data_IF_796089984388
#
_entry.id   IF_796089984388
#
_cell.length_a   1.000
_cell.length_b   1.000
_cell.length_c   1.000
_cell.angle_alpha   90.00
_cell.angle_beta   90.00
_cell.angle_gamma   90.00
#
_symmetry.space_group_name_H-M   'P 1'
#
loop_
_entity.id
_entity.type
_entity.pdbx_description
1 polymer ?
#
# COMPACT_ATOMS: atom_id res chain seq x y z
N UNK A 1 -6.54 -32.64 2.39
CA UNK A 1 -7.42 -31.88 2.96
C UNK A 1 -6.87 -31.97 4.63
N UNK A 2 -6.48 -30.77 4.72
CA UNK A 2 -5.57 -30.53 6.05
C UNK A 2 -6.44 -30.71 7.60
N UNK A 3 -6.44 -32.07 8.44
CA UNK A 3 -7.67 -32.19 9.30
C UNK A 3 -6.66 -31.31 10.31
N UNK A 4 -7.68 -30.98 11.33
CA UNK A 4 -7.62 -29.88 12.19
C UNK A 4 -8.22 -30.00 13.37
N UNK A 5 -8.75 -31.04 13.65
CA UNK A 5 -9.33 -31.67 14.91
C UNK A 5 -8.63 -32.28 16.14
N UNK A 6 -7.55 -31.72 15.59
CA UNK A 6 -6.62 -32.59 16.86
C UNK A 6 -5.48 -31.36 17.70
N UNK A 7 -5.66 -30.92 18.56
CA UNK A 7 -5.35 -30.28 19.81
C UNK A 7 -3.89 -29.86 20.30
N UNK A 8 -2.79 -30.25 19.31
CA UNK A 8 -1.69 -29.86 18.78
C UNK A 8 -1.50 -29.20 17.67
N UNK A 9 -0.83 -27.99 17.28
CA UNK A 9 -0.57 -28.20 15.55
C UNK A 9 0.59 -28.56 15.48
N UNK A 10 0.67 -29.89 14.53
CA UNK A 10 1.90 -30.84 15.25
C UNK A 10 2.55 -31.02 13.35
N UNK A 11 2.46 -29.96 12.89
CA UNK A 11 3.71 -30.39 11.55
C UNK A 11 4.07 -28.59 11.42
N UNK A 12 5.70 -28.99 11.20
CA UNK A 12 6.41 -27.88 10.96
C UNK A 12 6.31 -27.71 9.25
N UNK A 13 5.47 -28.02 8.18
CA UNK A 13 4.65 -27.74 7.24
C UNK A 13 3.53 -26.40 7.51
N UNK A 14 2.86 -26.89 8.24
CA UNK A 14 2.06 -25.83 9.05
C UNK A 14 2.61 -24.60 9.43
N UNK A 15 3.42 -24.66 10.38
CA UNK A 15 4.13 -24.06 10.93
C UNK A 15 4.60 -22.83 9.43
N UNK A 16 5.74 -23.23 8.52
CA UNK A 16 6.14 -22.79 8.12
C UNK A 16 5.11 -21.76 6.86
N UNK A 17 3.85 -22.89 6.66
CA UNK A 17 3.18 -21.77 6.19
C UNK A 17 2.16 -20.65 6.45
N UNK A 18 2.35 -20.96 8.03
CA UNK A 18 2.11 -19.85 9.02
C UNK A 18 2.65 -18.72 9.06
N UNK A 19 3.98 -18.86 9.12
CA UNK A 19 5.50 -18.01 8.80
C UNK A 19 5.31 -17.11 8.03
N UNK A 20 4.75 -17.94 6.50
CA UNK A 20 5.09 -17.35 4.97
C UNK A 20 3.75 -16.52 5.00
N UNK A 21 2.70 -16.74 5.36
CA UNK A 21 1.06 -15.64 5.31
C UNK A 21 1.49 -14.57 6.38
N UNK A 22 2.32 -15.18 7.37
CA UNK A 22 2.68 -14.11 7.98
C UNK A 22 3.12 -12.93 7.23
N UNK A 23 4.42 -12.78 6.49
CA UNK A 23 4.82 -11.92 5.32
C UNK A 23 4.49 -11.17 4.64
N UNK A 24 3.29 -12.37 4.17
CA UNK A 24 2.36 -11.85 2.73
C UNK A 24 1.53 -10.87 3.92
N UNK A 25 1.07 -10.97 4.72
CA UNK A 25 -0.03 -10.47 5.33
C UNK A 25 0.21 -8.81 5.87
N UNK A 26 1.75 -8.66 5.97
CA UNK A 26 2.33 -7.79 6.63
C UNK A 26 2.49 -6.42 5.36
N UNK A 27 3.04 -7.21 4.15
CA UNK A 27 2.86 -6.47 2.93
C UNK A 27 1.98 -5.97 2.57
N UNK A 28 0.62 -6.65 2.83
CA UNK A 28 -0.45 -6.42 2.77
C UNK A 28 -1.50 -5.31 3.19
N UNK A 29 -0.69 -5.49 4.50
CA UNK A 29 -0.78 -4.21 5.89
C UNK A 29 -0.56 -2.46 4.65
N UNK A 30 0.49 -2.66 4.85
CA UNK A 30 1.55 -1.60 4.09
C UNK A 30 0.30 -1.56 2.79
N UNK A 31 -0.02 -2.30 1.84
CA UNK A 31 -1.17 -1.58 1.01
C UNK A 31 -1.92 -1.16 1.09
N UNK A 32 -2.38 -1.78 1.67
CA UNK A 32 -4.25 -1.55 2.73
C UNK A 32 -3.70 0.12 3.45
N UNK A 33 -3.05 0.31 4.02
CA UNK A 33 -2.70 1.57 4.53
C UNK A 33 -2.82 2.41 4.03
N UNK A 34 -1.89 2.18 2.87
CA UNK A 34 -1.20 3.47 1.99
C UNK A 34 -2.61 3.58 0.96
N UNK A 35 -3.27 2.76 0.89
CA UNK A 35 -4.48 2.99 0.25
C UNK A 35 -5.58 3.75 0.85
N UNK A 36 -5.58 3.56 1.71
CA UNK A 36 -6.23 4.31 2.80
C UNK A 36 -5.96 5.69 3.08
N UNK A 37 -4.69 5.52 2.84
CA UNK A 37 -4.12 7.04 3.37
C UNK A 37 -4.44 7.68 2.11
N UNK A 38 -4.12 7.96 0.92
CA UNK A 38 -4.68 8.11 -0.47
C UNK A 38 -6.34 8.84 -0.10
N UNK A 39 -6.70 7.86 0.25
CA UNK A 39 -8.40 7.67 -0.16
C UNK A 39 -8.54 8.81 0.80
N UNK A 40 -8.18 8.86 2.24
CA UNK A 40 -8.62 9.89 3.23
C UNK A 40 -7.99 11.32 2.79
N UNK A 41 -7.44 11.52 2.25
CA UNK A 41 -6.58 12.79 1.89
C UNK A 41 -7.29 13.29 0.75
N UNK A 42 -7.62 12.43 -0.25
CA UNK A 42 -8.24 13.37 -1.42
C UNK A 42 -10.18 13.76 -0.95
N UNK A 43 -10.58 12.95 0.22
CA UNK A 43 -11.52 13.35 0.15
C UNK A 43 -11.45 14.48 1.35
N UNK A 44 -10.73 14.88 1.73
CA UNK A 44 -10.35 16.00 2.15
C UNK A 44 -9.96 17.22 1.25
N UNK A 45 -9.26 17.21 0.09
CA UNK A 45 -9.31 17.99 -1.03
C UNK A 45 -10.55 18.94 -1.34
N UNK A 46 -11.87 18.01 -1.45
CA UNK A 46 -13.45 17.71 -1.53
C UNK A 46 -13.32 19.42 -0.96
N UNK A 47 -12.88 19.82 0.42
CA UNK A 47 -13.76 20.69 1.39
C UNK A 47 -13.35 21.93 0.86
N UNK A 48 -11.91 22.53 1.18
CA UNK A 48 -11.15 23.26 1.21
C UNK A 48 -9.59 23.54 1.02
N UNK A 49 -9.10 22.88 0.17
CA UNK A 49 -7.66 21.83 -0.14
C UNK A 49 -7.42 22.42 -1.89
N UNK A 50 -6.23 22.84 -1.99
CA UNK A 50 -5.47 22.35 -3.05
C UNK A 50 -5.22 21.13 -3.75
N UNK A 51 -5.55 20.78 -5.32
CA UNK A 51 -5.16 19.63 -5.20
C UNK A 51 -3.81 18.87 -5.48
N UNK A 52 -3.19 17.81 -4.87
CA UNK A 52 -1.40 17.73 -4.77
C UNK A 52 -1.40 17.69 -6.58
N UNK A 53 -0.36 18.44 -6.86
CA UNK A 53 0.37 18.38 -8.10
C UNK A 53 0.09 17.48 -8.85
N UNK A 54 0.75 15.99 -8.34
CA UNK A 54 0.81 14.66 -8.56
C UNK A 54 -0.41 14.20 -8.95
N UNK A 55 -1.31 14.32 -8.12
CA UNK A 55 -3.09 14.25 -8.56
C UNK A 55 -3.31 14.69 -9.52
N UNK A 56 -3.18 15.87 -10.06
CA UNK A 56 -3.22 17.14 -10.83
C UNK A 56 -2.63 16.13 -12.63
N UNK A 57 -1.72 15.26 -12.31
CA UNK A 57 -1.57 14.37 -13.19
C UNK A 57 -2.05 13.08 -13.61
N UNK A 58 -2.61 12.74 -12.81
CA UNK A 58 -3.03 11.50 -12.71
C UNK A 58 -4.44 11.40 -13.87
N UNK A 59 -3.84 10.49 -14.95
CA UNK A 59 -4.99 10.15 -16.39
C UNK A 59 -6.14 9.03 -15.66
N UNK A 60 -6.92 9.66 -15.84
CA UNK A 60 -8.49 9.08 -15.70
C UNK A 60 -8.90 8.76 -17.42
N UNK A 61 -9.89 7.47 -17.41
CA UNK A 61 -10.53 6.86 -18.46
C UNK A 61 -11.17 7.92 -19.20
N UNK A 62 -11.40 8.30 -20.13
CA UNK A 62 -12.64 9.27 -20.96
C UNK A 62 -13.74 9.24 -20.34
N UNK A 63 -14.04 7.97 -20.92
CA UNK A 63 -15.34 7.44 -20.17
C UNK A 63 -15.50 7.83 -18.85
N UNK A 64 -15.12 8.06 -17.62
CA UNK A 64 -15.40 8.35 -16.79
C UNK A 64 -15.84 9.82 -16.35
N UNK A 65 -14.97 10.88 -17.34
CA UNK A 65 -14.98 12.46 -17.52
C UNK A 65 -16.53 12.37 -18.71
N UNK A 66 -17.04 11.62 -19.33
CA UNK A 66 -17.76 11.81 -20.37
C UNK A 66 -19.55 11.44 -19.72
N UNK A 67 -18.83 10.48 -19.04
CA UNK A 67 -20.44 10.41 -17.46
C UNK A 67 -20.39 11.08 -16.64
N UNK A 68 -19.18 12.16 -16.53
CA UNK A 68 -19.36 13.48 -15.62
C UNK A 68 -20.10 14.40 -15.70
N UNK A 69 -20.17 14.67 -17.40
CA UNK A 69 -20.27 15.64 -18.05
C UNK A 69 -21.98 15.49 -18.34
N UNK A 70 -22.02 14.49 -18.72
CA UNK A 70 -23.44 13.91 -19.08
C UNK A 70 -24.43 14.16 -17.65
N UNK A 71 -23.96 13.02 -16.47
CA UNK A 71 -24.52 13.60 -15.38
C UNK A 71 -24.94 14.96 -14.59
N UNK A 72 -23.96 15.58 -14.78
CA UNK A 72 -23.74 16.89 -14.81
C UNK A 72 -24.78 18.01 -15.73
N UNK A 73 -24.68 17.74 -16.64
CA UNK A 73 -26.40 18.06 -17.55
C UNK A 73 -27.45 17.59 -17.43
N UNK A 74 -27.58 16.55 -17.10
CA UNK A 74 -28.70 15.55 -17.23
C UNK A 74 -29.49 16.46 -15.52
N UNK A 75 -28.65 16.32 -15.39
CA UNK A 75 -29.15 17.01 -13.32
C UNK A 75 -29.46 18.47 -13.31
N UNK A 76 -28.59 19.37 -14.33
CA UNK A 76 -29.57 20.40 -14.48
C UNK A 76 -30.51 20.89 -15.23
N UNK A 77 -30.63 19.61 -16.36
CA UNK A 77 -31.86 19.56 -16.80
C UNK A 77 -33.28 19.13 -15.92
N UNK A 78 -32.78 18.45 -15.54
CA UNK A 78 -33.84 17.80 -13.93
C UNK A 78 -34.33 18.35 -12.66
N UNK A 79 -33.40 19.19 -12.58
CA UNK A 79 -33.31 19.86 -11.33
C UNK A 79 -33.15 18.81 -10.29
N UNK A 80 -32.27 18.06 -10.48
CA UNK A 80 -31.77 16.57 -9.62
C UNK A 80 -30.50 17.22 -9.24
N UNK A 81 -30.11 17.17 -7.65
CA UNK A 81 -28.99 17.82 -7.17
C UNK A 81 -27.74 16.52 -7.41
N UNK A 82 -27.09 17.01 -8.31
CA UNK A 82 -26.07 16.22 -9.59
C UNK A 82 -24.64 16.60 -8.14
N UNK A 83 -24.16 15.57 -7.75
CA UNK A 83 -22.91 15.22 -7.06
C UNK A 83 -22.04 15.20 -7.70
N UNK A 84 -21.06 15.67 -8.67
CA UNK A 84 -20.01 16.03 -9.79
C UNK A 84 -18.33 15.38 -8.74
N UNK A 85 -18.78 15.44 -7.75
CA UNK A 85 -17.20 15.27 -6.70
C UNK A 85 -17.41 13.61 -6.47
N UNK A 86 -18.79 13.08 -6.01
CA UNK A 86 -18.91 11.70 -6.04
C UNK A 86 -18.64 10.49 -7.20
N UNK A 87 -18.56 11.25 -8.37
CA UNK A 87 -18.10 10.86 -9.89
C UNK A 87 -17.00 10.88 -9.87
N UNK A 88 -16.53 11.81 -9.69
CA UNK A 88 -14.72 12.00 -9.91
C UNK A 88 -14.40 11.01 -8.91
N UNK A 89 -14.33 10.94 -7.21
CA UNK A 89 -14.05 10.14 -6.57
C UNK A 89 -14.11 8.73 -6.92
N UNK A 90 -15.12 8.34 -7.45
CA UNK A 90 -15.25 6.92 -8.02
C UNK A 90 -14.44 6.74 -9.23
N UNK A 91 -13.92 7.72 -10.40
CA UNK A 91 -13.12 7.79 -10.94
C UNK A 91 -11.78 7.27 -10.18
N UNK A 92 -11.35 7.87 -9.63
CA UNK A 92 -10.64 8.02 -8.58
C UNK A 92 -10.38 6.58 -7.64
N UNK A 93 -11.83 6.02 -7.16
CA UNK A 93 -11.15 4.82 -6.48
C UNK A 93 -11.10 3.81 -7.53
N UNK A 94 -11.96 3.74 -8.25
CA UNK A 94 -11.45 2.89 -9.63
C UNK A 94 -9.93 3.00 -10.24
N UNK A 95 -9.09 3.74 -10.28
CA UNK A 95 -7.90 4.05 -10.64
C UNK A 95 -6.98 3.49 -9.39
N UNK A 96 -7.40 4.10 -7.89
CA UNK A 96 -6.50 3.08 -6.49
C UNK A 96 -6.81 1.57 -6.93
N UNK A 97 -8.08 0.90 -7.01
CA UNK A 97 -8.02 -0.43 -7.11
C UNK A 97 -7.41 -0.96 -7.71
N UNK A 98 -6.82 -0.28 -8.58
CA UNK A 98 -5.49 -1.20 -9.71
C UNK A 98 -4.56 -1.07 -9.36
N UNK A 99 -3.92 -0.10 -8.88
CA UNK A 99 -2.85 0.48 -8.05
C UNK A 99 -2.04 -0.81 -6.81
N UNK A 100 -0.40 -0.89 -6.73
CA UNK A 100 -0.17 -1.86 -5.55
C UNK A 100 0.45 -0.44 -4.94
N UNK A 101 0.91 -0.47 -3.49
CA UNK A 101 1.42 0.03 -2.97
C UNK A 101 2.04 -0.20 -1.95
N UNK A 102 3.40 -1.45 -2.33
CA UNK A 102 3.92 -2.19 -1.88
C UNK A 102 5.55 -1.90 -1.66
N UNK A 103 6.26 -2.17 -3.28
CA UNK A 103 7.46 -1.23 -3.12
C UNK A 103 7.69 0.09 -2.19
N UNK A 104 9.03 0.55 -2.05
CA UNK A 104 9.36 1.83 -2.37
C UNK A 104 9.22 3.05 -2.49
N UNK A 105 9.52 2.57 -4.19
CA UNK A 105 8.65 3.65 -5.24
C UNK A 105 7.78 3.86 -5.47
N UNK A 106 6.19 2.37 -5.08
CA UNK A 106 4.85 2.51 -4.99
C UNK A 106 4.52 3.59 -3.81
N UNK A 107 5.01 3.07 -2.48
CA UNK A 107 4.46 3.87 -1.69
C UNK A 107 4.87 5.71 -1.84
N UNK A 108 6.29 5.55 -2.67
CA UNK A 108 6.43 7.32 -3.02
C UNK A 108 5.15 7.81 -3.75
N UNK A 109 5.24 6.82 -4.48
CA UNK A 109 3.28 7.16 -5.62
C UNK A 109 2.11 7.85 -4.66
N UNK A 110 2.18 6.24 -3.85
CA UNK A 110 1.03 7.02 -2.27
C UNK A 110 1.19 8.29 -1.71
N UNK A 111 2.24 8.22 -1.60
CA UNK A 111 3.09 9.94 -0.48
C UNK A 111 2.75 11.07 -1.28
N UNK A 112 2.96 11.00 -2.67
CA UNK A 112 2.53 12.25 -3.73
C UNK A 112 1.10 12.11 -4.71
N UNK A 113 0.31 11.05 -4.64
CA UNK A 113 -1.20 11.64 -4.40
C UNK A 113 -1.12 12.02 -2.93
N UNK A 114 -1.24 11.33 -2.23
CA UNK A 114 -1.83 12.20 -0.69
C UNK A 114 -1.03 13.50 -0.21
N UNK A 115 -0.11 14.28 -1.29
CA UNK A 115 0.01 15.58 -1.05
C UNK A 115 1.41 15.88 -0.01
N UNK A 116 1.69 14.46 0.22
CA UNK A 116 3.01 14.61 1.40
C UNK A 116 4.61 14.51 0.71
N UNK A 117 4.82 15.74 1.22
CA UNK A 117 6.33 16.18 1.13
C UNK A 117 7.31 15.53 1.83
N UNK A 118 8.79 15.46 1.30
CA UNK A 118 9.72 14.71 2.00
C UNK A 118 9.44 13.54 2.42
N UNK A 119 8.12 12.97 2.41
CA UNK A 119 7.41 11.57 3.12
C UNK A 119 8.83 10.40 3.81
N UNK A 120 9.60 10.26 2.62
CA UNK A 120 10.38 9.34 2.97
C UNK A 120 11.49 9.67 3.81
N UNK A 121 12.11 10.91 3.93
CA UNK A 121 13.20 11.87 4.82
C UNK A 121 12.69 11.94 5.89
N UNK A 122 11.46 12.38 6.31
CA UNK A 122 10.59 12.47 8.01
C UNK A 122 10.83 11.07 7.97
N UNK A 123 10.06 9.91 7.53
CA UNK A 123 10.28 8.94 7.95
C UNK A 123 11.60 7.84 8.34
N UNK A 124 12.60 8.57 7.38
CA UNK A 124 14.15 8.05 7.90
C UNK A 124 14.65 8.50 9.03
N UNK A 125 14.46 9.73 9.51
CA UNK A 125 14.82 10.20 10.61
C UNK A 125 13.75 9.85 11.96
N UNK A 126 12.45 10.02 11.63
CA UNK A 126 11.58 9.11 12.63
C UNK A 126 11.95 7.79 12.98
N UNK A 127 12.68 7.15 11.99
CA UNK A 127 13.52 5.59 12.14
C UNK A 127 14.51 5.93 13.02
N UNK A 128 15.53 6.74 12.55
CA UNK A 128 16.90 6.24 13.23
C UNK A 128 17.69 6.17 12.21
N UNK A 129 17.04 6.19 11.00
CA UNK A 129 17.77 5.42 9.45
C UNK A 129 17.95 6.35 8.42
N UNK A 130 18.76 5.39 7.24
CA UNK A 130 18.56 6.29 6.08
C UNK A 130 17.23 5.72 5.18
N UNK A 131 17.01 7.40 4.02
CA UNK A 131 15.97 6.37 3.03
C UNK A 131 16.21 5.05 2.49
N UNK A 132 17.71 5.60 1.83
CA UNK A 132 18.68 4.06 1.59
C UNK A 132 18.67 2.61 1.82
N UNK A 133 18.52 2.37 3.36
CA UNK A 133 18.32 1.50 4.31
C UNK A 133 17.20 1.38 4.07
N UNK A 134 15.94 2.36 4.10
CA UNK A 134 14.58 2.01 4.10
C UNK A 134 13.91 1.19 2.93
N UNK A 135 14.70 1.66 1.83
CA UNK A 135 14.30 1.50 0.54
C UNK A 135 14.78 0.09 0.26
N UNK A 136 15.64 -0.68 0.82
CA UNK A 136 16.80 -1.73 0.82
C UNK A 136 15.99 -3.10 1.29
N UNK A 137 15.15 -2.41 2.59
CA UNK A 137 14.48 -3.63 3.34
C UNK A 137 13.31 -3.16 2.78
N UNK A 138 12.70 -2.63 2.42
CA UNK A 138 11.32 -2.56 2.38
C UNK A 138 11.20 -3.79 0.59
N UNK A 139 12.14 -3.37 -0.10
CA UNK A 139 11.81 -4.19 -1.33
C UNK A 139 12.82 -5.39 -0.93
N UNK A 140 12.92 -5.70 -0.03
CA UNK A 140 13.61 -7.17 -0.20
C UNK A 140 12.67 -7.82 0.77
N UNK A 141 11.60 -7.44 1.47
CA UNK A 141 10.39 -8.01 2.36
C UNK A 141 9.74 -8.01 1.29
N UNK A 142 8.98 -7.29 0.41
CA UNK A 142 8.20 -7.14 -0.95
C UNK A 142 8.83 -8.43 -1.85
N UNK A 143 10.13 -8.49 -2.18
CA UNK A 143 10.18 -9.03 -2.74
C UNK A 143 10.43 -10.63 -2.01
N UNK A 144 10.21 -11.11 -0.94
CA UNK A 144 10.40 -12.36 -0.20
C UNK A 144 8.64 -12.70 -0.87
N UNK A 145 7.86 -11.80 -0.28
CA UNK A 145 6.55 -11.59 -0.16
C UNK A 145 6.35 -12.48 -1.74
N UNK A 146 6.70 -11.59 -3.20
CA UNK A 146 6.77 -12.43 -4.34
C UNK A 146 6.99 -13.65 -4.67
N UNK A 147 8.08 -14.03 -3.64
CA UNK A 147 8.20 -15.73 -3.93
C UNK A 147 7.46 -16.83 -3.60
N UNK A 148 6.96 -16.26 -2.23
CA UNK A 148 5.88 -16.54 -1.62
C UNK A 148 4.58 -17.26 -2.78
N UNK A 149 4.17 -15.39 -2.76
CA UNK A 149 3.14 -15.50 -3.73
C UNK A 149 3.06 -16.09 -5.20
N UNK A 150 4.25 -15.22 -5.96
CA UNK A 150 3.81 -15.47 -7.13
C UNK A 150 4.38 -17.36 -7.60
N UNK A 151 5.56 -17.23 -6.68
CA UNK A 151 6.62 -18.53 -7.02
C UNK A 151 6.45 -19.84 -6.04
N UNK A 152 5.12 -19.81 -5.41
CA UNK A 152 5.00 -20.95 -4.58
C UNK A 152 5.67 -21.37 -3.36
N UNK A 153 6.94 -20.07 -3.15
CA UNK A 153 8.36 -20.43 -2.53
C UNK A 153 8.78 -21.56 -2.78
N UNK A 154 9.01 -21.87 -3.81
CA UNK A 154 9.69 -22.93 -4.35
C UNK A 154 11.35 -22.47 -4.90
N UNK A 155 12.33 -23.24 -4.16
CA UNK A 155 13.46 -23.27 -4.41
C UNK A 155 13.33 -23.73 -6.04
N UNK A 156 14.25 -22.67 -6.50
CA UNK A 156 14.84 -22.70 -8.17
C UNK A 156 15.63 -23.66 -8.27
N UNK A 157 15.38 -24.85 -9.07
CA UNK A 157 16.32 -25.74 -9.34
C UNK A 157 16.10 -26.08 -11.03
N UNK A 158 17.29 -26.38 -11.67
CA UNK A 158 17.45 -26.65 -12.95
C UNK A 158 16.24 -28.26 -12.98
N UNK A 159 16.26 -29.14 -12.90
CA UNK A 159 15.48 -30.56 -12.74
C UNK A 159 15.21 -31.02 -11.39
N UNK A 160 14.41 -30.51 -10.58
CA UNK A 160 13.66 -31.31 -8.99
C UNK A 160 13.37 -32.15 -8.83
N UNK A 161 13.57 -33.34 -8.93
CA UNK A 161 12.93 -34.74 -8.71
C UNK A 161 11.95 -34.96 -7.42
N UNK A 162 12.22 -33.62 -6.19
CA UNK A 162 11.01 -33.14 -5.18
C UNK A 162 11.14 -31.64 -5.56
N UNK A 163 10.09 -31.87 -5.00
CA UNK A 163 9.61 -29.68 -5.02
C UNK A 163 10.42 -29.53 -3.33
N UNK A 164 11.35 -28.51 -3.27
CA UNK A 164 12.13 -28.10 -1.90
C UNK A 164 11.22 -26.68 -2.01
N UNK A 165 11.15 -25.95 -0.78
CA UNK A 165 10.84 -25.27 -0.29
C UNK A 165 11.93 -23.93 -0.23
N UNK A 166 11.92 -22.33 -0.01
CA UNK A 166 12.87 -21.73 0.49
C UNK A 166 12.74 -21.86 2.12
N UNK A 167 13.60 -21.62 2.74
CA UNK A 167 13.78 -22.18 4.33
C UNK A 167 12.69 -20.44 4.91
N UNK A 168 12.08 -20.72 6.20
CA UNK A 168 11.33 -19.93 6.37
C UNK A 168 11.75 -19.55 8.08
N UNK A 169 12.59 -19.30 8.33
CA UNK A 169 13.16 -18.69 9.56
C UNK A 169 12.48 -18.02 10.54
N UNK A 170 11.99 -18.09 11.39
CA UNK A 170 10.99 -17.57 12.39
C UNK A 170 11.52 -16.48 12.86
N UNK A 171 12.69 -16.19 13.39
CA UNK A 171 13.43 -14.66 13.86
C UNK A 171 13.28 -13.83 12.34
N UNK A 172 13.71 -14.26 11.83
CA UNK A 172 13.55 -13.20 10.36
C UNK A 172 12.07 -13.02 10.19
N UNK A 173 11.39 -13.89 9.89
CA UNK A 173 9.74 -13.21 9.81
C UNK A 173 9.27 -12.18 10.97
N UNK A 174 9.76 -13.05 12.29
CA UNK A 174 9.44 -11.90 13.31
C UNK A 174 9.78 -10.56 13.17
N UNK A 175 11.30 -10.38 12.66
CA UNK A 175 12.30 -8.95 12.65
C UNK A 175 11.48 -8.60 10.97
N UNK A 176 11.04 -9.13 10.00
CA UNK A 176 10.38 -8.61 8.81
C UNK A 176 8.66 -8.03 9.30
N UNK A 177 8.43 -8.57 10.03
CA UNK A 177 7.30 -8.31 10.47
C UNK A 177 7.00 -6.86 11.44
N UNK A 178 7.80 -7.24 12.57
CA UNK A 178 7.94 -5.95 13.26
C UNK A 178 8.28 -4.85 12.67
N UNK A 179 9.29 -4.76 11.67
CA UNK A 179 10.03 -3.72 11.02
C UNK A 179 8.49 -3.04 10.46
N UNK A 180 7.86 -4.08 9.57
CA UNK A 180 7.26 -3.12 8.29
C UNK A 180 5.70 -2.65 9.42
N UNK A 181 5.33 -3.38 10.52
CA UNK A 181 4.58 -2.81 11.71
C UNK A 181 5.31 -1.16 11.90
N UNK A 182 6.79 -1.26 12.53
CA UNK A 182 7.10 -0.09 12.82
C UNK A 182 7.10 1.02 11.21
N UNK A 183 7.83 0.43 10.56
CA UNK A 183 7.57 1.83 9.43
C UNK A 183 5.93 2.19 9.40
N UNK A 184 5.08 1.42 9.12
CA UNK A 184 3.62 1.78 9.17
C UNK A 184 3.50 2.85 10.36
N UNK A 185 3.81 2.49 11.20
CA UNK A 185 3.58 3.40 12.60
C UNK A 185 4.33 4.86 12.56
N UNK A 186 5.41 4.85 11.61
CA UNK A 186 6.20 6.30 11.42
C UNK A 186 5.66 6.48 10.32
N UNK A 187 5.20 6.14 9.49
CA UNK A 187 4.71 6.63 8.37
C UNK A 187 3.13 7.07 9.50
N UNK A 188 2.34 6.81 9.88
CA UNK A 188 0.98 6.91 10.89
C UNK A 188 1.52 8.26 11.29
N UNK A 189 2.54 8.61 12.28
CA UNK A 189 2.95 9.59 12.98
C UNK A 189 3.48 11.00 11.94
N UNK A 190 3.97 10.54 10.89
CA UNK A 190 4.38 11.75 9.80
C UNK A 190 3.31 12.43 9.33
N UNK A 191 2.25 11.22 8.89
CA UNK A 191 1.00 12.07 7.95
C UNK A 191 0.22 12.49 9.43
N UNK A 192 -0.08 12.24 10.51
CA UNK A 192 -0.93 12.51 11.25
C UNK A 192 -0.03 14.53 12.03
N UNK A 193 0.71 14.61 12.17
CA UNK A 193 1.42 15.48 12.50
C UNK A 193 1.37 16.93 11.37
N UNK A 194 0.98 17.91 12.23
CA UNK A 194 1.14 19.07 11.19
C UNK A 194 2.38 19.26 10.36
N UNK A 195 2.15 19.61 9.43
CA UNK A 195 3.51 19.52 8.56
C UNK A 195 4.58 21.10 9.35
N UNK A 196 5.97 20.57 9.66
CA UNK A 196 6.84 21.69 10.27
C UNK A 196 6.41 23.51 9.79
N UNK A 197 6.45 23.95 10.71
CA UNK A 197 6.12 25.62 10.60
C UNK A 197 7.42 25.97 9.39
N UNK A 198 7.13 25.50 7.81
CA UNK A 198 7.91 26.38 7.33
C UNK A 198 8.69 27.82 7.79
N UNK A 199 10.40 27.19 7.88
CA UNK A 199 11.27 28.58 8.24
C UNK A 199 11.16 29.64 7.25
N UNK A 200 10.63 30.46 7.54
CA UNK A 200 10.52 31.53 6.38
C UNK A 200 12.18 32.08 6.18
N UNK A 201 13.19 31.87 5.08
CA UNK A 201 13.98 32.58 4.85
C UNK A 201 14.18 33.35 3.45
#
# INVERSE_FOLDING_TARGET
MLDLSTASLPDNKVKNDLRRAAIVMAVAGIDAYMHWLVYQRISAVRREGDIPKSLGKLELPFTDFAALADATVLGRQKQIDSRPWVQVKHALQKRLLKATFQGYDDVATAFSWAGIEKAWTRVAEDMGTTTTDIKSRLNSVVYRRNQIVHEGDIKRALRPRKLKYNEVDEQQMRLDVDWVNNLIKAIERIVTSPPPASSSS
#
